data_IF_780817868972
#
_entry.id   IF_780817868972
#
_cell.length_a   1.000
_cell.length_b   1.000
_cell.length_c   1.000
_cell.angle_alpha   90.00
_cell.angle_beta   90.00
_cell.angle_gamma   90.00
#
_symmetry.space_group_name_H-M   'P 1'
#
loop_
_entity.id
_entity.type
_entity.pdbx_description
1 polymer ?
#
# COMPACT_ATOMS: atom_id res chain seq x y z
N UNK A 1 11.49 13.28 17.33
CA UNK A 1 12.13 12.07 17.12
C UNK A 1 11.04 11.69 15.99
N UNK A 2 11.03 11.26 14.66
CA UNK A 2 10.56 10.97 13.47
C UNK A 2 10.19 9.27 13.72
N UNK A 3 9.15 9.06 13.89
CA UNK A 3 8.42 7.50 14.16
C UNK A 3 8.01 6.94 12.60
N UNK A 4 9.61 6.38 11.93
CA UNK A 4 8.60 6.22 10.78
C UNK A 4 7.62 4.88 10.36
N UNK A 5 6.16 5.74 9.85
CA UNK A 5 5.30 5.24 9.51
C UNK A 5 5.37 4.83 7.56
N UNK A 6 4.77 4.01 7.22
CA UNK A 6 4.17 3.33 5.74
C UNK A 6 2.90 3.57 6.00
N UNK A 7 2.70 4.31 5.02
CA UNK A 7 1.16 4.85 4.56
C UNK A 7 0.12 4.54 3.07
N UNK A 8 -0.61 3.63 2.62
CA UNK A 8 -1.55 3.89 1.55
C UNK A 8 -2.46 4.28 1.90
N UNK A 9 -2.84 5.28 0.64
CA UNK A 9 -4.15 5.85 0.96
C UNK A 9 -4.86 5.91 -0.28
N UNK A 10 -6.02 4.95 -0.04
CA UNK A 10 -6.99 5.02 -1.70
C UNK A 10 -6.26 4.35 -2.76
N UNK A 11 -5.94 3.10 -2.38
CA UNK A 11 -4.57 2.71 -3.38
C UNK A 11 -5.75 1.61 -4.20
N UNK A 12 -5.59 1.91 -5.59
CA UNK A 12 -6.35 1.34 -6.64
C UNK A 12 -5.43 0.57 -7.70
N UNK A 13 -5.71 -0.88 -7.61
CA UNK A 13 -4.50 -1.63 -8.57
C UNK A 13 -5.55 -2.45 -9.56
N UNK A 14 -5.20 -2.25 -11.05
CA UNK A 14 -6.01 -3.63 -11.89
C UNK A 14 -4.86 -4.44 -12.56
N UNK A 15 -5.94 -6.02 -12.61
CA UNK A 15 -4.79 -6.69 -12.80
C UNK A 15 -4.56 -6.65 -14.90
N UNK A 16 -3.47 -7.03 -15.42
CA UNK A 16 -3.53 -7.39 -16.32
C UNK A 16 -4.49 -7.53 -17.47
N UNK A 17 -5.98 -8.37 -16.54
CA UNK A 17 -7.26 -8.78 -17.25
C UNK A 17 -7.74 -8.09 -17.13
N UNK A 18 -7.73 -6.67 -16.24
CA UNK A 18 -8.91 -5.66 -16.31
C UNK A 18 -9.63 -5.70 -15.11
N UNK A 19 -9.59 -6.99 -14.26
CA UNK A 19 -10.43 -7.19 -13.31
C UNK A 19 -9.49 -5.59 -12.06
N UNK A 20 -10.24 -5.31 -11.46
CA UNK A 20 -10.15 -4.93 -10.17
C UNK A 20 -9.51 -5.56 -9.02
N UNK A 21 -7.93 -5.76 -8.85
CA UNK A 21 -7.30 -5.89 -7.53
C UNK A 21 -8.08 -5.50 -5.97
N UNK A 22 -7.52 -3.89 -6.06
CA UNK A 22 -7.63 -3.16 -5.06
C UNK A 22 -8.57 -2.00 -5.87
N UNK A 23 -9.48 -1.82 -4.80
CA UNK A 23 -10.24 -0.03 -5.28
C UNK A 23 -10.49 1.02 -4.68
N UNK A 24 -9.97 0.61 -3.05
CA UNK A 24 -9.60 2.03 -2.28
C UNK A 24 -9.09 1.30 -0.65
N UNK A 25 -7.78 0.65 -0.86
CA UNK A 25 -7.17 -0.03 -0.10
C UNK A 25 -6.31 1.30 0.74
N UNK A 26 -6.50 1.06 2.21
CA UNK A 26 -5.88 2.10 3.23
C UNK A 26 -5.54 0.91 3.98
N UNK A 27 -4.36 1.18 4.25
CA UNK A 27 -3.29 0.84 4.94
C UNK A 27 -2.04 1.74 5.80
N UNK A 28 -2.36 1.50 7.37
CA UNK A 28 -0.99 2.03 7.94
C UNK A 28 -0.19 1.23 8.56
N UNK A 29 0.79 1.03 8.24
CA UNK A 29 1.99 0.60 9.48
C UNK A 29 2.81 0.86 10.11
N UNK A 30 3.02 0.71 11.32
CA UNK A 30 3.77 1.45 12.36
C UNK A 30 4.53 0.66 12.14
N UNK A 31 6.01 1.01 13.48
CA UNK A 31 6.96 0.09 13.80
C UNK A 31 6.88 -1.15 14.23
N UNK A 32 6.25 -2.04 13.65
CA UNK A 32 5.54 -3.12 14.47
C UNK A 32 5.20 -3.86 14.24
N UNK A 33 6.49 -5.40 13.46
CA UNK A 33 6.12 -6.04 12.61
C UNK A 33 4.31 -6.63 12.47
N UNK A 34 4.33 -6.45 11.13
CA UNK A 34 3.48 -6.58 10.63
C UNK A 34 2.89 -7.92 9.42
N UNK A 35 2.20 -9.10 9.27
CA UNK A 35 2.16 -10.02 8.66
C UNK A 35 1.07 -9.77 7.63
N UNK A 36 1.46 -10.01 6.67
CA UNK A 36 0.12 -9.65 5.60
C UNK A 36 -0.18 -11.26 5.49
N UNK A 37 -1.46 -11.56 5.61
CA UNK A 37 -1.90 -13.05 5.67
C UNK A 37 -3.61 -12.50 4.42
N UNK A 38 -3.73 -13.97 3.85
CA UNK A 38 -5.22 -14.05 3.11
C UNK A 38 -4.70 -15.13 2.06
N UNK A 39 -5.89 -15.57 1.75
CA UNK A 39 -6.20 -16.84 0.48
C UNK A 39 -4.70 -16.61 -0.77
N UNK A 40 -4.13 -17.73 -1.50
CA UNK A 40 -3.68 -17.37 -2.40
C UNK A 40 -4.52 -16.88 -3.57
N UNK A 41 -3.99 -16.05 -4.43
CA UNK A 41 -4.23 -14.54 -5.25
C UNK A 41 -5.17 -13.91 -4.78
N UNK A 42 -4.87 -13.40 -3.71
CA UNK A 42 -5.66 -12.05 -3.45
C UNK A 42 -5.00 -11.02 -3.56
N UNK A 43 -3.37 -11.21 -4.15
CA UNK A 43 -2.94 -9.92 -4.21
C UNK A 43 -1.97 -9.71 -3.38
N UNK A 44 -1.70 -10.47 -2.07
CA UNK A 44 -0.40 -10.35 -1.23
C UNK A 44 1.06 -9.89 -1.84
N UNK A 45 1.57 -10.55 -2.78
CA UNK A 45 2.90 -10.54 -3.65
C UNK A 45 2.47 -8.85 -4.16
N UNK A 46 1.72 -8.55 -4.92
CA UNK A 46 1.10 -7.17 -5.39
C UNK A 46 1.78 -6.00 -4.32
N UNK A 47 0.27 -6.31 -2.98
CA UNK A 47 1.03 -5.46 -2.15
C UNK A 47 2.00 -5.23 -1.35
N UNK A 48 2.39 -6.16 -1.40
CA UNK A 48 4.45 -6.27 -0.57
C UNK A 48 5.13 -5.72 -1.95
N UNK A 49 4.85 -5.47 -2.95
CA UNK A 49 5.73 -4.64 -4.52
C UNK A 49 4.90 -3.13 -4.13
N UNK A 50 3.91 -2.95 -4.06
CA UNK A 50 3.17 -1.63 -3.90
C UNK A 50 4.01 -1.11 -2.67
N UNK A 51 4.37 -1.41 -1.88
CA UNK A 51 4.35 -1.11 0.20
C UNK A 51 6.14 -0.85 -0.08
N UNK A 52 6.72 -1.81 -1.62
CA UNK A 52 8.10 -1.60 -1.93
C UNK A 52 8.83 -0.57 -2.68
N UNK A 53 7.05 -0.20 -3.01
CA UNK A 53 7.51 1.05 -4.52
C UNK A 53 8.05 0.65 -5.87
N UNK A 54 8.31 -0.93 -5.44
CA UNK A 54 8.53 -1.46 -7.06
C UNK A 54 7.50 -1.71 -8.12
N UNK A 55 5.88 -1.59 -7.87
CA UNK A 55 5.03 -1.20 -9.04
C UNK A 55 4.26 0.07 -8.48
N UNK A 56 4.20 0.78 -9.60
CA UNK A 56 3.44 2.01 -10.25
C UNK A 56 2.17 1.79 -10.55
N UNK A 57 1.48 2.43 -9.30
CA UNK A 57 -0.18 2.67 -9.94
C UNK A 57 -0.64 3.37 -11.07
N UNK A 58 -1.24 2.52 -11.86
CA UNK A 58 -1.94 2.92 -13.30
C UNK A 58 -2.04 4.67 -13.21
N UNK A 59 -1.69 4.90 -14.48
CA UNK A 59 -1.52 6.78 -14.75
C UNK A 59 -3.06 6.98 -14.37
N UNK A 60 -3.72 7.74 -13.13
CA UNK A 60 -4.84 8.40 -12.78
C UNK A 60 -5.11 7.99 -11.28
N UNK A 61 -4.41 7.09 -10.96
CA UNK A 61 -4.78 6.54 -9.52
C UNK A 61 -3.60 7.26 -8.70
N UNK A 62 -3.87 8.21 -7.91
CA UNK A 62 -2.89 8.83 -7.17
C UNK A 62 -2.64 7.72 -5.95
N UNK A 63 -1.50 7.21 -6.27
CA UNK A 63 -0.62 6.61 -5.27
C UNK A 63 0.32 7.75 -4.40
N UNK A 64 0.13 8.69 -3.70
CA UNK A 64 1.10 8.72 -2.98
C UNK A 64 0.82 7.39 -1.88
N UNK A 65 2.38 6.83 -2.18
CA UNK A 65 3.03 6.05 -1.33
C UNK A 65 3.79 7.06 -0.58
N UNK A 66 2.76 7.34 0.30
CA UNK A 66 3.18 8.47 1.38
C UNK A 66 4.45 7.68 2.51
N UNK A 67 5.43 7.36 2.35
CA UNK A 67 6.40 7.23 3.18
C UNK A 67 6.55 9.06 3.77
N UNK A 68 5.35 8.86 4.74
CA UNK A 68 5.19 10.03 5.52
C UNK A 68 5.49 9.64 6.39
N UNK A 69 6.83 9.87 6.80
CA UNK A 69 7.59 9.90 8.32
C UNK A 69 7.57 10.99 9.06
N UNK A 70 6.10 10.82 9.47
CA UNK A 70 5.66 11.97 10.57
C UNK A 70 5.37 11.69 11.21
N UNK A 71 6.71 11.59 12.59
CA UNK A 71 5.97 11.36 14.04
C UNK A 71 4.61 12.71 14.21
N UNK A 72 3.33 12.40 14.01
CA UNK A 72 2.59 13.52 14.67
C UNK A 72 2.63 13.20 16.53
N UNK A 73 3.34 14.22 17.02
CA UNK A 73 3.19 14.59 18.21
C UNK A 73 2.53 15.76 18.51
N UNK A 74 1.23 15.41 18.84
CA UNK A 74 -0.20 16.36 19.57
C UNK A 74 -1.31 15.78 19.17
#
# INVERSE_FOLDING_TARGET
MTCPSLTLESVAYVLPDGSPLFSDLNIHIDQRATGLVGRNGVGKSVLARLLAGELLPVPGGACAVAACTTCRNG
#
